data_IF_508247615167
#
_entry.id   IF_508247615167
#
_cell.length_a   1.000
_cell.length_b   1.000
_cell.length_c   1.000
_cell.angle_alpha   90.00
_cell.angle_beta   90.00
_cell.angle_gamma   90.00
#
_symmetry.space_group_name_H-M   'P 1'
#
loop_
_entity.id
_entity.type
_entity.pdbx_description
1 polymer ?
#
# COMPACT_ATOMS: atom_id res chain seq x y z
N UNK A 1 45.39 -8.74 11.32
CA UNK A 1 45.11 -9.80 12.54
C UNK A 1 45.06 -9.38 13.68
N UNK A 2 43.59 -9.12 14.05
CA UNK A 2 43.51 -8.56 15.42
C UNK A 2 42.85 -10.09 15.85
N UNK A 3 44.02 -10.09 17.23
CA UNK A 3 43.29 -11.27 18.40
C UNK A 3 41.97 -11.17 19.02
N UNK A 4 41.21 -12.13 18.93
CA UNK A 4 40.16 -11.93 19.57
C UNK A 4 40.30 -11.75 21.25
N UNK A 5 41.11 -10.87 21.65
CA UNK A 5 41.21 -11.06 23.32
C UNK A 5 40.41 -9.96 23.70
N UNK A 6 39.43 -11.04 24.48
CA UNK A 6 38.40 -10.51 25.28
C UNK A 6 36.88 -10.73 25.20
N UNK A 7 36.82 -10.76 24.36
CA UNK A 7 35.46 -11.56 23.58
C UNK A 7 34.76 -12.72 24.44
N UNK A 8 35.33 -12.98 25.58
CA UNK A 8 35.05 -14.46 26.13
C UNK A 8 34.21 -14.05 27.44
N UNK A 9 33.83 -13.04 27.84
CA UNK A 9 32.99 -12.33 29.02
C UNK A 9 31.67 -11.85 28.69
N UNK A 10 31.58 -11.77 27.50
CA UNK A 10 29.82 -10.96 27.27
C UNK A 10 28.83 -11.67 26.85
N UNK A 11 27.64 -10.69 27.23
CA UNK A 11 26.64 -11.76 26.53
C UNK A 11 26.24 -12.28 24.31
N UNK A 12 27.49 -12.73 24.22
CA UNK A 12 27.74 -12.80 23.14
C UNK A 12 26.78 -14.00 22.37
N UNK A 13 25.75 -13.54 21.63
CA UNK A 13 24.58 -14.35 21.04
C UNK A 13 24.96 -14.91 19.54
N UNK A 14 24.81 -16.44 19.29
CA UNK A 14 25.52 -16.85 18.01
C UNK A 14 24.12 -17.01 17.58
N UNK A 15 24.54 -16.04 16.26
CA UNK A 15 23.08 -15.69 15.52
C UNK A 15 23.05 -17.55 14.36
N UNK A 16 24.19 -17.58 14.16
CA UNK A 16 24.73 -18.64 12.66
C UNK A 16 25.77 -19.34 12.49
N UNK A 17 25.87 -20.32 12.15
CA UNK A 17 26.77 -21.23 12.07
C UNK A 17 26.90 -21.98 10.63
N UNK A 18 27.77 -21.68 9.67
CA UNK A 18 28.01 -21.81 8.17
C UNK A 18 29.60 -22.34 7.79
N UNK A 19 29.65 -22.95 7.28
CA UNK A 19 30.98 -23.81 6.57
C UNK A 19 32.10 -23.35 7.56
N UNK A 20 32.01 -23.78 8.79
CA UNK A 20 33.40 -23.25 9.66
C UNK A 20 33.57 -21.82 10.10
N UNK A 21 32.33 -21.26 9.73
CA UNK A 21 32.68 -20.05 9.86
C UNK A 21 31.27 -19.84 11.12
N UNK A 22 31.26 -19.01 12.79
CA UNK A 22 30.47 -18.68 13.15
C UNK A 22 30.07 -17.46 14.01
N UNK A 23 29.06 -16.81 13.58
CA UNK A 23 28.43 -15.28 13.35
C UNK A 23 28.16 -15.05 14.94
N UNK A 24 28.65 -14.61 15.52
CA UNK A 24 28.14 -14.13 16.84
C UNK A 24 27.49 -12.42 16.90
N UNK A 25 26.85 -12.13 17.60
CA UNK A 25 26.12 -10.51 17.99
C UNK A 25 26.94 -10.39 19.42
N UNK A 26 27.19 -9.30 19.38
CA UNK A 26 28.22 -8.65 20.59
C UNK A 26 27.34 -6.81 20.65
N UNK A 27 27.79 -6.81 21.89
CA UNK A 27 27.22 -5.31 22.11
C UNK A 27 28.27 -4.34 23.13
N UNK A 28 28.81 -3.44 22.67
CA UNK A 28 28.80 -2.62 23.88
C UNK A 28 28.30 -1.08 23.96
N UNK A 29 27.84 -0.42 24.92
CA UNK A 29 26.49 -0.17 25.19
C UNK A 29 25.83 0.14 24.48
N UNK A 30 25.84 1.33 23.11
CA UNK A 30 24.63 1.41 21.89
C UNK A 30 25.30 1.16 20.91
N UNK A 31 26.38 0.40 20.68
CA UNK A 31 27.09 -0.01 19.70
C UNK A 31 26.86 -1.73 19.68
N UNK A 32 26.23 -2.44 18.43
CA UNK A 32 26.55 -3.23 18.21
C UNK A 32 27.15 -4.26 17.17
N UNK A 33 27.58 -5.13 17.21
CA UNK A 33 28.91 -5.58 16.46
C UNK A 33 29.17 -6.92 16.05
N UNK A 34 28.79 -7.31 14.63
CA UNK A 34 28.87 -8.85 13.85
C UNK A 34 30.70 -9.23 13.85
N UNK A 35 30.06 -10.07 14.91
CA UNK A 35 31.57 -11.07 14.88
C UNK A 35 31.56 -12.11 13.98
N UNK A 36 32.36 -12.13 12.87
CA UNK A 36 32.88 -13.65 11.79
C UNK A 36 33.94 -14.45 12.99
N UNK A 37 33.72 -15.45 13.43
CA UNK A 37 34.96 -16.36 13.53
C UNK A 37 35.18 -17.49 13.20
N UNK A 38 36.17 -17.69 12.29
CA UNK A 38 36.76 -19.04 12.55
C UNK A 38 37.68 -19.73 12.91
N UNK A 39 38.17 -20.94 12.94
CA UNK A 39 38.96 -21.53 13.65
C UNK A 39 40.16 -21.84 12.48
N UNK A 40 41.10 -21.25 12.95
CA UNK A 40 42.63 -22.27 11.88
C UNK A 40 43.83 -22.38 13.04
N UNK A 41 43.74 -23.79 13.01
CA UNK A 41 44.32 -24.47 14.20
C UNK A 41 44.06 -24.61 15.76
N UNK A 42 45.28 -23.98 16.59
CA UNK A 42 44.77 -23.81 17.57
C UNK A 42 44.51 -22.25 17.83
N UNK A 43 44.45 -21.49 16.87
CA UNK A 43 44.31 -19.94 16.64
C UNK A 43 42.66 -20.06 16.32
N UNK A 44 42.14 -18.62 16.55
CA UNK A 44 40.70 -18.21 15.46
C UNK A 44 40.95 -17.00 14.94
N UNK A 45 40.52 -17.00 13.91
CA UNK A 45 40.78 -15.34 13.11
C UNK A 45 39.30 -14.64 13.38
N UNK A 46 39.18 -13.57 13.69
CA UNK A 46 38.24 -13.07 14.03
C UNK A 46 37.63 -11.36 12.95
N UNK A 47 36.87 -11.42 12.46
CA UNK A 47 36.17 -10.08 11.87
C UNK A 47 35.10 -9.54 12.29
N UNK A 48 35.58 -8.09 12.90
CA UNK A 48 34.37 -7.68 13.65
C UNK A 48 34.04 -6.18 12.50
N UNK A 49 32.86 -6.55 12.91
CA UNK A 49 31.94 -5.11 11.71
C UNK A 49 30.95 -4.88 12.92
N UNK A 50 31.29 -3.28 12.87
CA UNK A 50 29.94 -2.44 13.39
C UNK A 50 28.58 -2.51 12.94
N UNK A 51 27.83 -3.38 12.98
CA UNK A 51 26.59 -3.45 12.27
C UNK A 51 25.77 -2.50 12.39
N UNK A 52 25.69 -1.39 13.62
CA UNK A 52 24.95 -0.19 13.96
C UNK A 52 25.49 0.51 12.72
N UNK A 53 26.95 0.76 12.74
CA UNK A 53 26.80 1.34 11.52
C UNK A 53 26.64 1.17 9.78
N UNK A 54 27.08 0.32 9.78
CA UNK A 54 26.85 -0.56 8.91
C UNK A 54 24.93 -0.70 8.23
N UNK A 55 24.10 -0.85 9.19
CA UNK A 55 22.95 -0.81 9.26
C UNK A 55 22.43 0.53 8.95
N UNK A 56 23.03 1.62 9.51
CA UNK A 56 22.72 3.49 9.24
C UNK A 56 23.37 3.41 8.15
N UNK A 57 24.38 3.30 7.48
CA UNK A 57 24.82 3.29 6.06
C UNK A 57 24.45 2.64 4.85
N UNK A 58 23.48 1.70 4.97
CA UNK A 58 22.98 0.43 3.99
C UNK A 58 21.78 0.66 4.32
N UNK A 59 20.70 0.68 4.97
CA UNK A 59 19.79 0.17 5.82
C UNK A 59 18.42 1.12 6.19
N UNK A 60 19.07 2.16 6.59
CA UNK A 60 18.11 2.69 7.79
C UNK A 60 17.37 3.56 6.79
N UNK A 61 18.69 4.81 5.59
CA UNK A 61 17.63 5.16 4.67
C UNK A 61 16.66 4.37 3.78
N UNK A 62 16.42 3.62 3.83
CA UNK A 62 16.00 3.03 2.97
C UNK A 62 14.20 3.00 3.27
N UNK A 63 13.37 3.79 3.10
CA UNK A 63 12.45 4.60 3.44
C UNK A 63 10.97 3.95 2.98
N UNK A 64 9.99 2.64 2.96
CA UNK A 64 9.09 2.07 2.71
C UNK A 64 7.71 2.94 3.40
N UNK A 65 7.00 3.33 2.48
CA UNK A 65 5.82 4.53 3.14
C UNK A 65 6.65 5.54 4.20
N UNK A 66 5.58 5.71 5.00
CA UNK A 66 5.72 6.91 6.19
C UNK A 66 6.29 6.15 7.41
N UNK A 67 6.25 5.08 8.06
CA UNK A 67 6.90 4.48 8.94
C UNK A 67 7.76 3.24 9.03
N UNK A 68 7.75 2.95 7.34
CA UNK A 68 8.35 1.49 6.70
C UNK A 68 9.61 1.80 7.62
N UNK A 69 10.65 0.19 7.58
CA UNK A 69 11.98 0.20 7.96
C UNK A 69 12.17 -1.59 7.27
N UNK A 70 13.21 -1.92 7.21
CA UNK A 70 14.01 -2.88 6.80
C UNK A 70 14.73 -3.83 7.94
N UNK A 71 14.58 -4.48 8.20
CA UNK A 71 15.11 -5.67 9.04
C UNK A 71 15.38 -6.90 9.09
N UNK A 72 17.17 -7.39 9.60
CA UNK A 72 17.24 -8.77 9.41
C UNK A 72 17.14 -9.38 10.33
N UNK A 73 17.04 -10.97 10.04
CA UNK A 73 17.24 -12.14 11.08
C UNK A 73 17.42 -13.45 10.32
N UNK A 74 17.68 -13.80 11.40
CA UNK A 74 18.39 -15.85 10.65
C UNK A 74 17.63 -16.35 10.52
N UNK A 75 17.84 -17.67 10.10
CA UNK A 75 16.76 -18.38 9.52
C UNK A 75 16.17 -19.26 11.19
N UNK A 76 16.40 -18.64 12.32
CA UNK A 76 15.87 -19.41 13.31
C UNK A 76 14.91 -17.86 14.26
N UNK A 77 14.86 -17.09 13.13
CA UNK A 77 13.91 -16.17 13.63
C UNK A 77 14.76 -15.11 14.46
N UNK A 78 15.92 -15.17 15.01
CA UNK A 78 16.96 -14.30 15.75
C UNK A 78 17.13 -13.32 14.86
N UNK A 79 16.55 -11.72 15.83
CA UNK A 79 17.09 -10.70 15.23
C UNK A 79 18.34 -10.39 14.87
N UNK A 80 18.48 -10.06 13.58
CA UNK A 80 20.51 -9.74 13.29
C UNK A 80 20.40 -8.08 13.45
N UNK A 81 19.39 -6.91 12.96
CA UNK A 81 19.76 -6.26 12.25
C UNK A 81 18.15 -6.15 12.73
N UNK A 82 18.06 -4.37 13.40
CA UNK A 82 16.32 -3.57 13.54
C UNK A 82 16.84 -2.12 13.70
N UNK A 83 15.67 -1.49 13.32
CA UNK A 83 15.81 -0.09 13.84
C UNK A 83 15.81 0.31 15.59
N UNK A 84 15.24 -0.55 15.90
CA UNK A 84 14.97 -0.70 17.24
C UNK A 84 16.27 -1.45 17.75
N UNK A 85 16.83 -1.19 18.58
CA UNK A 85 18.48 -1.32 18.87
C UNK A 85 18.27 -2.39 20.11
N UNK A 86 17.46 -2.30 20.74
CA UNK A 86 16.94 -2.95 21.89
C UNK A 86 16.61 -4.69 21.14
N UNK A 87 15.79 -4.69 20.08
CA UNK A 87 15.47 -6.10 19.57
C UNK A 87 16.73 -7.08 19.24
N UNK A 88 17.84 -5.87 18.66
CA UNK A 88 18.89 -7.19 18.51
C UNK A 88 19.37 -8.24 18.79
N UNK A 89 19.69 -9.77 18.43
CA UNK A 89 20.25 -10.09 19.14
C UNK A 89 18.80 -11.53 20.15
N UNK A 90 17.56 -10.94 20.01
CA UNK A 90 16.27 -11.50 20.53
C UNK A 90 15.72 -12.34 19.47
N UNK A 91 15.15 -13.30 19.81
CA UNK A 91 14.13 -14.11 19.02
C UNK A 91 13.17 -13.53 18.76
N UNK A 92 12.57 -13.44 17.85
CA UNK A 92 11.06 -12.18 17.36
C UNK A 92 10.13 -12.93 18.44
N UNK A 93 9.81 -13.57 18.16
CA UNK A 93 7.91 -13.75 19.01
C UNK A 93 8.45 -13.86 20.56
N UNK A 94 9.47 -15.02 21.12
CA UNK A 94 9.34 -14.88 22.53
C UNK A 94 10.00 -13.62 23.29
N UNK A 95 11.26 -13.15 22.32
CA UNK A 95 11.89 -12.44 22.93
C UNK A 95 11.40 -10.51 22.93
N UNK A 96 10.57 -10.90 21.98
CA UNK A 96 9.71 -9.82 21.79
C UNK A 96 8.61 -9.89 23.18
N UNK A 97 8.09 -10.95 23.23
CA UNK A 97 7.03 -11.37 24.93
C UNK A 97 7.52 -10.91 26.12
N UNK A 98 8.98 -11.47 26.33
CA UNK A 98 9.66 -10.66 27.53
C UNK A 98 9.92 -9.57 27.44
N UNK A 99 10.80 -8.83 26.40
CA UNK A 99 10.92 -7.22 26.18
C UNK A 99 10.04 -6.54 26.79
N UNK A 100 8.57 -6.88 26.17
CA UNK A 100 7.43 -5.94 26.47
C UNK A 100 6.65 -6.95 27.19
N UNK A 101 7.12 -7.43 28.26
CA UNK A 101 6.35 -8.13 29.10
C UNK A 101 4.79 -7.40 30.06
N UNK A 102 5.10 -6.20 30.07
CA UNK A 102 4.42 -4.85 30.31
C UNK A 102 2.71 -4.89 29.48
N UNK A 103 3.07 -5.78 28.30
CA UNK A 103 1.49 -5.32 27.32
C UNK A 103 1.35 -7.12 27.17
N UNK A 104 0.42 -7.32 27.06
CA UNK A 104 0.23 -8.56 26.17
C UNK A 104 -0.60 -7.72 24.48
N UNK A 105 0.70 -9.32 24.35
CA UNK A 105 0.61 -8.82 22.53
C UNK A 105 0.29 -9.90 22.08
N UNK A 106 -0.67 -10.31 21.40
CA UNK A 106 -1.27 -11.04 19.94
C UNK A 106 -0.14 -11.03 19.10
N UNK A 107 0.76 -11.75 19.17
CA UNK A 107 1.72 -11.98 17.88
C UNK A 107 1.36 -14.10 16.94
N UNK A 108 0.24 -14.15 17.12
CA UNK A 108 -0.38 -14.85 16.40
C UNK A 108 0.16 -14.97 14.68
N UNK A 109 -0.60 -13.72 14.30
CA UNK A 109 -0.52 -13.46 12.77
C UNK A 109 1.30 -12.97 12.64
N UNK A 110 2.38 -12.34 13.54
CA UNK A 110 3.41 -12.72 12.86
C UNK A 110 3.91 -13.84 12.90
N UNK A 111 3.59 -15.17 13.97
CA UNK A 111 4.16 -16.10 13.89
C UNK A 111 3.46 -16.82 12.60
N UNK A 112 2.65 -16.82 11.96
CA UNK A 112 2.24 -16.91 10.34
C UNK A 112 2.72 -16.36 9.56
N UNK A 113 3.45 -15.33 9.35
CA UNK A 113 4.25 -14.58 9.00
C UNK A 113 5.62 -15.43 9.10
N UNK A 114 6.74 -15.87 10.24
CA UNK A 114 7.44 -16.31 10.51
C UNK A 114 8.01 -17.17 9.77
N UNK A 115 6.80 -18.49 9.76
CA UNK A 115 6.49 -19.27 9.23
C UNK A 115 6.48 -19.70 7.60
N UNK A 116 6.02 -18.87 6.89
CA UNK A 116 5.94 -18.36 5.88
C UNK A 116 7.53 -17.88 5.38
N UNK A 117 8.04 -17.24 5.79
CA UNK A 117 9.41 -16.43 5.71
C UNK A 117 10.59 -17.60 5.71
N UNK A 118 10.27 -18.73 6.89
CA UNK A 118 11.34 -20.08 6.72
C UNK A 118 11.04 -20.67 5.87
N UNK A 119 10.24 -20.78 4.75
CA UNK A 119 9.58 -21.91 4.33
C UNK A 119 9.94 -21.59 2.86
N UNK A 120 9.99 -19.87 2.34
CA UNK A 120 9.54 -19.63 1.20
C UNK A 120 11.17 -18.64 0.93
N UNK A 121 11.11 -18.75 -0.35
CA UNK A 121 12.98 -17.77 -0.70
C UNK A 121 12.37 -16.37 -0.52
N UNK A 122 11.44 -16.05 -1.14
CA UNK A 122 10.73 -14.69 -1.18
C UNK A 122 9.46 -14.39 -1.15
N UNK A 123 8.53 -13.42 -0.58
CA UNK A 123 7.45 -13.17 -0.81
C UNK A 123 7.08 -12.00 -0.36
N UNK A 124 5.44 -11.48 -0.47
CA UNK A 124 4.82 -10.67 0.32
C UNK A 124 3.84 -11.23 1.04
N UNK A 125 3.66 -10.59 2.60
CA UNK A 125 2.47 -11.40 3.26
C UNK A 125 2.25 -10.02 3.89
N UNK A 126 0.83 -9.75 4.36
CA UNK A 126 0.42 -9.01 5.27
C UNK A 126 -0.06 -9.98 6.77
N UNK A 127 -0.38 -9.04 7.65
CA UNK A 127 0.11 -9.58 8.70
C UNK A 127 -0.38 -8.78 9.66
N UNK A 128 -1.11 -9.02 11.24
CA UNK A 128 -0.89 -7.69 12.21
C UNK A 128 0.22 -8.16 13.16
N UNK A 129 0.58 -6.88 13.75
CA UNK A 129 1.97 -6.82 14.43
C UNK A 129 1.84 -5.52 15.20
N UNK A 130 3.02 -5.15 15.84
CA UNK A 130 3.07 -3.71 16.65
C UNK A 130 4.22 -2.83 16.08
N UNK A 131 4.20 -1.66 16.20
CA UNK A 131 4.88 -0.66 15.55
C UNK A 131 5.82 -0.82 16.13
N UNK A 132 7.20 -1.40 16.20
CA UNK A 132 7.96 -1.69 17.65
C UNK A 132 8.91 -0.39 17.50
N UNK A 133 8.91 0.50 16.55
CA UNK A 133 9.66 1.95 16.77
C UNK A 133 8.49 3.26 17.42
N UNK A 134 7.41 2.39 17.73
CA UNK A 134 6.46 3.24 18.61
C UNK A 134 6.50 2.90 20.13
N UNK A 135 7.07 4.13 21.20
CA UNK A 135 6.90 3.54 22.71
C UNK A 135 5.26 3.31 22.65
N UNK A 136 4.51 3.70 22.28
CA UNK A 136 2.81 2.92 22.39
C UNK A 136 2.61 1.89 22.25
N UNK A 137 3.31 1.31 21.30
CA UNK A 137 3.48 0.04 20.20
C UNK A 137 1.51 -0.65 20.06
N UNK A 138 1.28 0.46 19.19
CA UNK A 138 0.12 0.03 18.43
C UNK A 138 0.36 -1.01 17.45
N UNK A 139 -0.97 -1.84 17.57
CA UNK A 139 -1.17 -2.77 16.63
C UNK A 139 -1.82 -2.52 15.73
N UNK A 140 -1.05 -3.17 14.65
CA UNK A 140 -1.11 -2.49 13.35
C UNK A 140 -1.36 -3.35 12.24
N UNK A 141 -2.02 -3.34 11.00
CA UNK A 141 -1.84 -4.44 10.19
C UNK A 141 -0.66 -3.52 9.01
N UNK A 142 -0.07 -4.74 8.42
CA UNK A 142 1.40 -4.44 7.82
C UNK A 142 1.57 -5.53 6.90
N UNK A 143 2.80 -4.99 5.95
CA UNK A 143 2.57 -5.67 4.59
C UNK A 143 4.26 -5.98 5.12
N UNK A 144 4.79 -7.41 4.95
CA UNK A 144 6.47 -7.43 4.73
C UNK A 144 6.74 -7.94 3.39
N UNK A 145 7.37 -7.87 2.78
CA UNK A 145 8.19 -8.36 1.56
C UNK A 145 9.75 -8.60 2.04
N UNK A 146 10.04 -9.79 1.80
CA UNK A 146 11.28 -10.82 2.51
C UNK A 146 11.78 -11.54 1.29
N UNK A 147 13.30 -11.70 1.30
CA UNK A 147 13.61 -12.54 1.06
C UNK A 147 14.78 -12.97 1.29
N UNK A 148 15.01 -14.39 1.47
CA UNK A 148 16.60 -15.04 1.66
C UNK A 148 17.74 -14.43 1.02
N UNK A 149 18.81 -14.31 2.25
CA UNK A 149 20.10 -13.76 1.50
C UNK A 149 20.74 -15.46 2.16
N UNK A 150 21.81 -15.76 0.63
CA UNK A 150 22.58 -16.80 1.22
C UNK A 150 23.89 -16.51 2.48
N UNK A 151 24.10 -17.26 3.46
CA UNK A 151 25.31 -16.88 4.11
C UNK A 151 26.18 -18.62 4.52
N UNK A 152 26.34 -19.04 3.35
CA UNK A 152 26.94 -20.10 3.34
C UNK A 152 26.12 -21.20 3.24
N UNK A 153 26.43 -22.30 4.38
CA UNK A 153 25.22 -23.26 4.34
C UNK A 153 23.98 -23.21 5.05
N UNK A 154 23.53 -21.81 5.29
CA UNK A 154 22.40 -21.43 5.64
C UNK A 154 22.08 -19.87 4.98
N UNK A 155 21.11 -19.17 5.48
CA UNK A 155 20.41 -18.33 5.10
C UNK A 155 19.33 -16.97 6.22
N UNK A 156 19.88 -15.51 5.68
CA UNK A 156 19.39 -14.59 6.33
C UNK A 156 18.36 -14.10 5.72
N UNK A 157 17.07 -13.69 6.94
CA UNK A 157 15.65 -12.93 6.04
C UNK A 157 16.01 -11.50 6.54
N UNK A 158 15.75 -11.02 4.84
CA UNK A 158 15.86 -9.59 4.70
C UNK A 158 14.26 -8.86 4.50
N UNK A 159 13.69 -8.62 5.35
CA UNK A 159 12.09 -8.25 5.23
C UNK A 159 12.10 -6.01 5.26
N UNK A 160 11.55 -5.65 4.30
CA UNK A 160 11.31 -4.92 4.09
C UNK A 160 9.49 -4.25 4.69
N UNK A 161 9.68 -3.73 5.56
CA UNK A 161 8.17 -3.40 6.18
C UNK A 161 7.54 -2.42 6.32
N UNK A 162 6.08 -2.18 6.11
CA UNK A 162 5.45 -1.46 6.06
C UNK A 162 3.30 -0.88 6.51
N UNK A 163 3.63 0.14 6.93
CA UNK A 163 2.08 0.12 7.02
C UNK A 163 1.24 -0.10 6.20
N UNK A 164 -0.12 -1.43 6.23
CA UNK A 164 -0.50 -1.43 5.19
C UNK A 164 -1.67 0.28 4.73
N UNK A 165 -2.09 0.38 6.03
CA UNK A 165 -2.59 1.81 4.77
C UNK A 165 -1.79 2.82 4.41
N UNK A 166 -0.26 2.75 4.78
CA UNK A 166 0.61 4.27 3.36
C UNK A 166 0.20 3.46 2.07
N UNK A 167 0.12 1.91 1.63
CA UNK A 167 -0.59 1.49 0.54
C UNK A 167 -1.51 2.10 0.33
N UNK A 168 -2.78 1.84 1.20
CA UNK A 168 -3.76 1.33 0.09
C UNK A 168 -4.23 3.09 0.28
N UNK A 169 -4.08 3.69 1.24
CA UNK A 169 -4.69 4.79 1.49
C UNK A 169 -4.45 6.16 0.05
N UNK A 170 -3.32 5.99 -0.62
CA UNK A 170 -2.73 6.94 -1.85
C UNK A 170 -4.23 5.99 -2.94
N UNK A 171 -3.69 4.77 -2.89
CA UNK A 171 -5.10 4.35 -3.95
C UNK A 171 -6.18 4.79 -3.77
N UNK A 172 -6.81 4.33 -2.94
CA UNK A 172 -8.50 4.70 -2.41
C UNK A 172 -8.62 5.73 -2.25
N UNK A 173 -7.52 7.13 -2.35
CA UNK A 173 -8.23 8.39 -2.55
C UNK A 173 -8.33 8.75 -3.56
N UNK A 174 -7.31 8.43 -4.56
CA UNK A 174 -7.26 8.27 -6.23
C UNK A 174 -8.43 7.58 -6.76
N UNK A 175 -8.97 6.25 -6.29
CA UNK A 175 -10.28 5.91 -6.45
C UNK A 175 -11.32 6.97 -6.51
N UNK A 176 -11.49 7.88 -5.01
CA UNK A 176 -12.63 7.96 -4.65
C UNK A 176 -12.63 9.45 -5.44
N UNK A 177 -11.62 9.72 -5.55
CA UNK A 177 -11.62 11.26 -6.80
C UNK A 177 -12.19 10.74 -8.13
N UNK A 178 -11.87 9.73 -8.88
CA UNK A 178 -12.28 9.09 -10.07
C UNK A 178 -13.33 9.15 -9.30
N UNK A 179 -14.29 8.36 -8.61
CA UNK A 179 -15.75 7.93 -8.60
C UNK A 179 -16.35 9.11 -8.82
N UNK A 180 -16.06 10.51 -7.86
CA UNK A 180 -16.60 11.43 -7.84
C UNK A 180 -16.87 12.49 -9.43
N UNK A 181 -15.57 11.94 -9.85
CA UNK A 181 -15.52 12.66 -11.57
C UNK A 181 -16.85 12.03 -12.66
N UNK A 182 -16.32 10.77 -12.51
CA UNK A 182 -17.05 10.14 -12.78
C UNK A 182 -18.86 10.44 -12.50
N UNK A 183 -19.08 10.44 -11.47
CA UNK A 183 -20.78 10.78 -11.28
C UNK A 183 -20.78 12.13 -11.39
N UNK A 184 -19.72 13.26 -11.45
CA UNK A 184 -20.16 14.24 -11.79
C UNK A 184 -20.72 14.40 -13.41
N UNK A 185 -19.75 14.21 -14.17
CA UNK A 185 -19.54 13.99 -15.69
C UNK A 185 -21.35 13.28 -16.27
N UNK A 186 -21.62 11.73 -15.44
CA UNK A 186 -22.90 11.35 -15.80
C UNK A 186 -24.16 12.39 -15.15
N UNK A 187 -24.11 12.93 -14.01
CA UNK A 187 -24.79 14.20 -14.03
C UNK A 187 -25.14 15.26 -15.29
N UNK A 188 -23.96 15.57 -15.80
CA UNK A 188 -24.11 16.66 -16.67
C UNK A 188 -24.67 15.99 -17.91
N UNK A 189 -24.42 14.87 -17.98
CA UNK A 189 -24.72 14.10 -18.97
C UNK A 189 -26.57 13.88 -19.25
N UNK A 190 -27.02 13.23 -17.46
CA UNK A 190 -28.64 13.29 -18.01
C UNK A 190 -29.04 14.86 -17.59
N UNK A 191 -28.42 15.52 -17.63
CA UNK A 191 -29.23 17.24 -17.28
C UNK A 191 -29.20 17.72 -18.87
N UNK A 192 -28.18 17.06 -19.86
CA UNK A 192 -27.83 17.76 -20.92
C UNK A 192 -28.89 16.91 -21.98
N UNK A 193 -29.37 15.93 -21.93
CA UNK A 193 -30.03 14.97 -22.65
C UNK A 193 -31.50 15.36 -21.64
N UNK A 194 -31.78 16.00 -20.87
CA UNK A 194 -33.05 15.87 -20.16
C UNK A 194 -33.71 17.29 -20.83
N UNK A 195 -32.33 18.23 -21.31
CA UNK A 195 -32.00 19.18 -22.02
C UNK A 195 -32.69 19.40 -23.26
N UNK A 196 -32.06 18.53 -24.04
CA UNK A 196 -32.50 17.87 -25.44
C UNK A 196 -33.70 17.81 -25.43
N UNK A 197 -34.29 16.82 -24.93
CA UNK A 197 -35.90 16.21 -24.88
C UNK A 197 -36.79 17.49 -24.40
N UNK A 198 -36.32 18.29 -23.79
CA UNK A 198 -37.54 19.23 -23.35
C UNK A 198 -37.27 20.60 -24.76
N UNK A 199 -36.14 20.58 -25.01
CA UNK A 199 -36.03 21.50 -26.83
C UNK A 199 -36.77 20.51 -27.58
N UNK A 200 -36.66 19.31 -28.03
CA UNK A 200 -37.47 18.36 -29.03
C UNK A 200 -38.99 18.65 -28.76
N UNK A 201 -39.64 18.40 -27.96
CA UNK A 201 -40.97 18.36 -27.23
C UNK A 201 -41.29 20.17 -27.37
N UNK A 202 -40.85 21.11 -27.07
CA UNK A 202 -40.79 22.39 -27.56
C UNK A 202 -41.06 22.51 -29.16
N UNK A 203 -40.47 22.15 -29.64
CA UNK A 203 -40.22 22.32 -30.91
C UNK A 203 -41.53 21.42 -32.03
N UNK A 204 -41.88 20.41 -31.42
CA UNK A 204 -42.80 19.87 -31.72
C UNK A 204 -44.50 20.69 -31.56
N UNK A 205 -44.26 21.45 -30.35
CA UNK A 205 -45.38 21.60 -30.45
C UNK A 205 -45.51 23.09 -31.28
N UNK A 206 -44.22 23.33 -31.26
CA UNK A 206 -44.57 25.03 -32.39
C UNK A 206 -44.83 24.25 -33.53
N UNK A 207 -44.01 22.90 -34.31
CA UNK A 207 -44.50 22.73 -35.56
C UNK A 207 -46.53 22.46 -36.09
N UNK A 208 -46.33 21.70 -34.69
CA UNK A 208 -48.20 21.18 -34.63
C UNK A 208 -49.31 22.60 -34.70
N UNK A 209 -48.36 23.96 -33.89
CA UNK A 209 -49.23 24.93 -33.94
C UNK A 209 -49.30 25.42 -35.34
N UNK A 210 -48.11 25.50 -35.99
CA UNK A 210 -47.88 26.55 -37.33
C UNK A 210 -48.92 25.54 -38.51
N UNK A 211 -48.75 24.24 -38.15
CA UNK A 211 -49.34 23.36 -39.39
C UNK A 211 -51.16 23.86 -38.83
N UNK A 212 -51.46 23.57 -38.03
CA UNK A 212 -53.07 24.27 -37.36
C UNK A 212 -53.71 25.59 -38.00
N UNK A 213 -52.19 26.65 -37.94
CA UNK A 213 -52.83 28.17 -38.48
C UNK A 213 -52.65 27.57 -39.58
N UNK A 214 -51.68 26.68 -40.71
CA UNK A 214 -51.91 27.15 -41.76
C UNK A 214 -53.07 26.39 -42.68
N UNK A 215 -53.70 25.12 -41.67
CA UNK A 215 -55.18 24.45 -42.29
C UNK A 215 -55.68 25.90 -41.70
N UNK A 216 -56.18 26.68 -40.99
CA UNK A 216 -57.37 27.41 -40.45
C UNK A 216 -56.96 28.80 -41.88
N UNK A 217 -55.66 29.03 -42.14
CA UNK A 217 -55.58 29.79 -43.29
C UNK A 217 -55.61 29.69 -44.74
N UNK A 218 -56.21 28.30 -44.57
CA UNK A 218 -56.27 27.58 -46.17
C UNK A 218 -58.02 27.56 -46.06
N UNK A 219 -58.72 27.47 -45.03
CA UNK A 219 -60.15 27.12 -44.62
C UNK A 219 -60.62 28.50 -44.93
N UNK A 220 -59.97 29.32 -44.64
CA UNK A 220 -60.29 31.29 -44.82
C UNK A 220 -60.18 31.69 -45.85
N UNK A 221 -59.31 31.23 -46.83
CA UNK A 221 -59.00 31.49 -48.15
C UNK A 221 -60.07 30.86 -48.92
N UNK A 222 -60.28 29.30 -48.61
CA UNK A 222 -61.75 29.05 -49.68
C UNK A 222 -62.51 29.60 -49.49
N UNK A 223 -63.08 30.67 -48.32
CA UNK A 223 -64.45 30.79 -47.12
C UNK A 223 -64.64 31.99 -48.15
N UNK A 224 -63.22 32.70 -48.51
CA UNK A 224 -63.17 34.11 -48.68
C UNK A 224 -63.82 33.92 -50.34
N UNK A 225 -62.87 33.26 -51.63
CA UNK A 225 -63.11 32.68 -52.84
C UNK A 225 -64.70 32.37 -52.90
N UNK A 226 -65.21 31.61 -52.16
CA UNK A 226 -66.54 31.31 -52.18
C UNK A 226 -67.40 32.16 -51.84
N UNK A 227 -67.27 33.29 -51.06
CA UNK A 227 -68.18 34.69 -50.83
C UNK A 227 -67.77 35.41 -52.10
N UNK A 228 -66.69 36.17 -52.32
CA UNK A 228 -67.00 36.27 -53.75
C UNK A 228 -67.41 35.43 -54.91
N UNK A 229 -67.14 34.61 -55.43
CA UNK A 229 -68.32 33.93 -56.35
C UNK A 229 -69.64 34.20 -56.24
N UNK A 230 -69.98 34.11 -55.08
CA UNK A 230 -71.58 34.17 -55.00
C UNK A 230 -72.03 35.74 -54.96
N UNK A 231 -71.12 36.64 -54.51
CA UNK A 231 -71.06 38.27 -54.68
C UNK A 231 -71.14 38.33 -56.17
N UNK A 232 -70.02 38.08 -57.16
CA UNK A 232 -70.36 37.98 -58.38
C UNK A 232 -71.72 37.23 -59.14
N UNK A 233 -71.97 36.14 -58.69
CA UNK A 233 -73.28 35.50 -59.29
C UNK A 233 -74.72 36.40 -58.90
N UNK A 234 -74.39 37.16 -57.70
CA UNK A 234 -75.57 37.97 -57.51
C UNK A 234 -75.62 39.05 -58.13
N UNK A 235 -74.39 39.90 -58.95
CA UNK A 235 -74.41 40.89 -59.13
C UNK A 235 -74.63 40.40 -60.96
N UNK A 236 -74.75 39.42 -61.55
CA UNK A 236 -74.82 38.83 -62.96
C UNK A 236 -76.57 38.82 -63.11
N UNK A 237 -77.45 38.59 -61.60
CA UNK A 237 -78.82 38.26 -61.59
C UNK A 237 -79.93 39.28 -61.89
N UNK A 238 -78.79 40.72 -61.37
CA UNK A 238 -79.25 42.48 -61.69
C UNK A 238 -78.92 43.03 -62.78
#
# INVERSE_FOLDING_TARGET
VYRCYGITALSDVLITRSEGVSYWQYHRGDTHYLVLKKAAGEQSVCLVVDSTTLYKQLVSDIRVGTNGYVMIKNANDMVVMHPELAQWGIQVVDGRQKLYAYKDLDLTSLSELLKAQRTQDSGIRDYYSYWWTDPKLPRVHKISAFRHLDVGSSFWIVSAVVDYNDLYQPVRDSFLKMAFMFSAVAVVLVLFTGMIFRLQRKNQRSVTKINDLQEVNEALEELQKSRESLAHDQRLQL
#
